data_IF_527551476776
#
_entry.id   IF_527551476776
#
_cell.length_a   1.000
_cell.length_b   1.000
_cell.length_c   1.000
_cell.angle_alpha   90.00
_cell.angle_beta   90.00
_cell.angle_gamma   90.00
#
_symmetry.space_group_name_H-M   'P 1'
#
loop_
_entity.id
_entity.type
_entity.pdbx_description
1 polymer ?
#
# COMPACT_ATOMS: atom_id res chain seq x y z
N UNK A 1 9.02 -7.26 19.45
CA UNK A 1 9.00 -7.69 18.55
C UNK A 1 7.87 -8.85 19.07
N UNK A 2 6.69 -8.99 18.21
CA UNK A 2 6.08 -10.42 18.00
C UNK A 2 6.44 -11.67 17.35
N UNK A 3 6.87 -13.00 17.44
CA UNK A 3 7.23 -13.97 16.34
C UNK A 3 6.09 -14.85 16.99
N UNK A 4 6.07 -15.36 15.78
CA UNK A 4 4.74 -16.43 15.31
C UNK A 4 4.93 -17.53 14.40
N UNK A 5 4.57 -18.62 14.25
CA UNK A 5 4.89 -19.49 13.47
C UNK A 5 3.18 -19.88 13.16
N UNK A 6 3.13 -20.86 11.92
CA UNK A 6 1.86 -21.25 11.87
C UNK A 6 1.76 -22.27 10.48
N UNK A 7 1.25 -23.40 10.43
CA UNK A 7 1.36 -24.07 9.75
C UNK A 7 0.28 -23.51 8.24
N UNK A 8 0.74 -24.03 6.35
CA UNK A 8 -0.22 -23.86 5.86
C UNK A 8 -1.04 -25.02 5.53
N UNK A 9 -2.43 -24.91 5.52
CA UNK A 9 -3.58 -25.34 5.78
C UNK A 9 -3.72 -26.53 4.17
N UNK A 10 -4.60 -27.64 4.12
CA UNK A 10 -4.10 -28.54 2.95
C UNK A 10 -4.79 -27.71 1.63
N UNK A 11 -5.70 -25.96 1.65
CA UNK A 11 -5.80 -25.62 1.05
C UNK A 11 -5.55 -24.21 0.72
N UNK A 12 -4.04 -24.24 1.34
CA UNK A 12 -3.07 -23.07 1.19
C UNK A 12 -3.13 -21.91 2.17
N UNK A 13 -3.89 -21.66 2.76
CA UNK A 13 -4.24 -20.68 4.11
C UNK A 13 -3.01 -20.73 5.25
N UNK A 14 -2.99 -19.80 5.71
CA UNK A 14 -1.66 -19.63 6.80
C UNK A 14 -2.83 -18.29 8.01
N UNK A 15 -2.91 -18.91 9.58
CA UNK A 15 -3.70 -18.43 10.41
C UNK A 15 -2.55 -17.51 11.00
N UNK A 16 -3.09 -16.27 10.92
CA UNK A 16 -2.51 -15.26 11.90
C UNK A 16 -2.75 -14.62 13.33
N UNK A 17 -1.28 -15.48 14.75
CA UNK A 17 -1.82 -15.25 15.83
C UNK A 17 -2.31 -13.95 15.98
N UNK A 18 -3.23 -14.17 17.36
CA UNK A 18 -4.72 -13.52 17.64
C UNK A 18 -3.64 -12.27 18.38
N UNK A 19 -2.50 -12.26 18.70
CA UNK A 19 -1.84 -11.01 19.12
C UNK A 19 -1.19 -10.12 17.97
N UNK A 20 -1.17 -10.66 17.05
CA UNK A 20 -1.08 -10.02 16.24
C UNK A 20 -1.98 -9.46 15.50
N UNK A 21 -2.89 -10.10 15.58
CA UNK A 21 -4.46 -9.55 14.42
C UNK A 21 -4.53 -8.36 15.30
N UNK A 22 -4.57 -8.32 16.79
CA UNK A 22 -5.20 -7.08 17.62
C UNK A 22 -4.44 -6.18 17.04
N UNK A 23 -2.80 -6.25 17.00
CA UNK A 23 -1.90 -5.20 16.77
C UNK A 23 -2.59 -4.34 15.63
N UNK A 24 -2.21 -5.46 14.70
CA UNK A 24 -2.82 -5.02 13.40
C UNK A 24 -3.95 -4.55 12.87
N UNK A 25 -5.07 -4.59 13.36
CA UNK A 25 -5.99 -4.09 13.81
C UNK A 25 -6.91 -5.32 12.60
N UNK A 26 -5.97 -6.91 12.71
CA UNK A 26 -7.31 -7.91 11.61
C UNK A 26 -8.64 -8.27 12.21
N UNK A 27 -9.31 -7.67 12.23
CA UNK A 27 -10.46 -8.14 12.05
C UNK A 27 -11.18 -9.06 11.15
N UNK A 28 -12.22 -9.63 11.81
CA UNK A 28 -13.32 -10.65 10.53
C UNK A 28 -13.88 -9.89 9.30
N UNK A 29 -13.65 -10.62 8.12
CA UNK A 29 -13.76 -9.45 6.89
C UNK A 29 -12.50 -8.38 6.44
N UNK A 30 -11.54 -8.08 7.61
CA UNK A 30 -10.70 -7.28 7.12
C UNK A 30 -9.78 -7.93 5.90
N UNK A 31 -9.81 -6.83 4.62
CA UNK A 31 -8.83 -7.30 3.83
C UNK A 31 -7.22 -6.77 3.98
N UNK A 32 -6.79 -8.06 3.51
CA UNK A 32 -5.01 -7.53 3.83
C UNK A 32 -4.39 -7.32 2.14
N UNK A 33 -3.08 -7.00 2.06
CA UNK A 33 -2.44 -6.59 0.83
C UNK A 33 -1.26 -7.74 0.82
N UNK A 34 -1.12 -8.06 -0.09
CA UNK A 34 -0.22 -9.09 0.21
C UNK A 34 1.06 -8.26 -1.38
N UNK A 35 2.35 -8.68 -0.38
CA UNK A 35 3.41 -7.77 -0.94
C UNK A 35 4.28 -9.17 -1.46
N UNK A 36 4.99 -9.95 -2.24
CA UNK A 36 5.92 -10.70 -2.89
C UNK A 36 7.27 -9.66 -2.79
N UNK A 37 8.30 -10.46 -1.54
CA UNK A 37 9.42 -10.33 -1.49
C UNK A 37 10.34 -11.32 -1.76
N UNK A 38 12.07 -10.93 -1.90
CA UNK A 38 12.48 -11.87 -2.38
C UNK A 38 12.88 -13.53 -1.48
N UNK A 39 12.49 -12.82 -0.11
CA UNK A 39 12.46 -13.90 0.69
C UNK A 39 11.39 -14.71 1.36
N UNK A 40 10.26 -14.13 1.03
CA UNK A 40 8.65 -13.81 1.56
C UNK A 40 7.82 -13.29 1.30
N UNK A 41 6.80 -13.06 1.85
CA UNK A 41 5.19 -12.30 1.59
C UNK A 41 5.41 -10.84 3.27
N UNK A 42 5.22 -9.94 2.73
CA UNK A 42 4.90 -8.80 3.43
C UNK A 42 3.20 -8.53 3.56
N UNK A 43 2.79 -9.16 4.64
CA UNK A 43 0.84 -8.39 5.00
C UNK A 43 1.24 -7.33 5.37
N UNK A 44 0.03 -6.56 4.82
CA UNK A 44 -0.38 -5.14 5.23
C UNK A 44 -1.91 -5.13 5.40
N UNK A 45 -2.24 -4.35 6.39
CA UNK A 45 -3.84 -4.27 6.48
C UNK A 45 -4.60 -3.40 5.53
N UNK A 46 -5.04 -3.59 5.18
CA UNK A 46 -6.01 -2.25 3.53
C UNK A 46 -6.16 -1.18 4.18
N UNK A 47 -7.19 -1.31 5.21
CA UNK A 47 -7.90 0.19 5.93
C UNK A 47 -6.61 1.00 6.55
N UNK A 48 -5.36 0.29 6.64
CA UNK A 48 -4.34 1.48 6.84
C UNK A 48 -3.30 1.89 5.88
N UNK A 49 -3.62 1.06 4.60
CA UNK A 49 -3.21 2.00 3.47
C UNK A 49 -3.79 2.91 3.37
N UNK A 50 -5.58 2.84 3.68
CA UNK A 50 -6.37 3.73 3.41
C UNK A 50 -5.93 4.84 3.82
N UNK A 51 -6.11 4.94 4.85
CA UNK A 51 -5.59 5.47 6.12
C UNK A 51 -4.60 6.63 5.94
N UNK A 52 -3.26 5.87 5.64
CA UNK A 52 -2.11 6.66 4.81
C UNK A 52 -2.22 7.41 3.84
N UNK A 53 -3.15 6.99 2.80
CA UNK A 53 -3.25 7.85 1.35
C UNK A 53 -4.59 8.44 1.59
N UNK A 54 -5.30 8.97 2.88
CA UNK A 54 -5.89 9.69 2.87
C UNK A 54 -5.37 11.53 2.40
N UNK A 55 -4.73 11.84 3.11
CA UNK A 55 -3.95 13.37 3.23
C UNK A 55 -4.03 13.20 1.64
N UNK A 56 -3.37 12.79 1.02
CA UNK A 56 -2.80 12.49 -0.60
C UNK A 56 -4.29 12.54 -1.40
N UNK A 57 -5.16 12.06 -0.85
CA UNK A 57 -6.70 11.86 -1.65
C UNK A 57 -7.61 13.22 -0.86
N UNK A 58 -7.19 13.84 0.05
CA UNK A 58 -7.76 15.44 0.46
C UNK A 58 -6.76 16.24 -0.53
N UNK A 59 -5.98 16.37 -0.16
CA UNK A 59 -5.19 17.35 -0.84
C UNK A 59 -5.48 17.37 -2.98
N UNK A 60 -5.41 15.81 -3.66
CA UNK A 60 -6.22 15.77 -4.68
C UNK A 60 -7.06 16.38 -4.92
N UNK A 61 -8.03 16.06 -3.91
CA UNK A 61 -9.30 17.02 -4.04
C UNK A 61 -9.43 18.64 -4.01
N UNK A 62 -8.46 19.38 -3.07
CA UNK A 62 -8.68 19.79 -2.85
C UNK A 62 -7.84 21.17 -3.82
N UNK A 63 -6.75 20.33 -4.49
CA UNK A 63 -6.15 20.73 -5.77
C UNK A 63 -7.26 20.52 -7.13
N UNK A 64 -8.28 19.92 -7.40
CA UNK A 64 -9.28 19.63 -8.22
C UNK A 64 -8.10 18.53 -9.40
N UNK A 65 -6.74 17.48 -8.73
CA UNK A 65 -6.05 17.41 -9.48
C UNK A 65 -6.80 16.36 -10.08
N UNK A 66 -6.88 16.40 -11.54
CA UNK A 66 -7.32 15.41 -12.63
C UNK A 66 -5.77 14.29 -13.22
N UNK A 67 -6.09 13.46 -13.67
CA UNK A 67 -5.15 12.62 -14.38
C UNK A 67 -3.91 13.13 -15.52
N UNK A 68 -5.58 13.83 -15.86
CA UNK A 68 -4.80 14.45 -17.12
C UNK A 68 -3.80 15.35 -17.11
N UNK A 69 -4.04 16.37 -15.76
CA UNK A 69 -3.22 17.32 -15.49
C UNK A 69 -2.20 17.18 -14.97
N UNK A 70 -1.78 15.89 -14.24
CA UNK A 70 -0.77 15.47 -13.88
C UNK A 70 0.14 14.95 -14.72
N UNK A 71 -0.79 14.29 -15.57
CA UNK A 71 0.43 13.89 -16.91
C UNK A 71 0.68 14.35 -17.71
N UNK A 72 -0.10 15.80 -17.68
CA UNK A 72 0.66 16.69 -18.61
C UNK A 72 1.93 17.63 -17.62
N UNK A 73 1.75 18.25 -16.24
CA UNK A 73 2.57 18.45 -15.46
C UNK A 73 4.04 17.65 -15.49
N UNK A 74 4.15 16.13 -15.68
CA UNK A 74 5.23 15.23 -15.41
C UNK A 74 5.91 15.45 -16.83
N UNK A 75 5.14 15.52 -17.98
CA UNK A 75 5.23 15.45 -19.59
C UNK A 75 6.51 16.71 -19.51
N UNK A 76 5.76 17.97 -19.34
CA UNK A 76 6.51 19.39 -18.99
C UNK A 76 7.37 19.14 -18.21
N UNK A 77 7.62 18.87 -16.68
CA UNK A 77 8.73 19.04 -16.43
C UNK A 77 10.35 17.46 -16.88
N UNK A 78 9.31 16.52 -17.45
CA UNK A 78 10.14 15.58 -18.12
C UNK A 78 11.56 16.34 -19.21
N UNK A 79 10.65 16.98 -20.15
CA UNK A 79 11.05 17.45 -21.11
C UNK A 79 12.26 19.32 -21.10
N UNK A 80 11.62 19.96 -19.51
CA UNK A 80 12.34 20.56 -19.08
C UNK A 80 13.53 20.02 -18.48
N UNK A 81 13.82 19.06 -17.94
CA UNK A 81 15.34 18.08 -17.20
C UNK A 81 15.84 18.38 -18.63
N UNK A 82 15.20 17.34 -19.77
CA UNK A 82 16.05 16.87 -20.42
C UNK A 82 16.47 18.18 -21.73
N UNK A 83 15.90 19.74 -21.75
CA UNK A 83 16.37 20.83 -21.90
C UNK A 83 17.92 21.33 -21.19
N UNK A 84 17.67 21.45 -19.97
CA UNK A 84 18.51 21.68 -19.42
C UNK A 84 19.99 20.94 -18.97
N UNK A 85 20.18 19.38 -19.29
CA UNK A 85 21.07 18.64 -19.54
C UNK A 85 21.62 18.36 -20.70
N UNK A 86 21.21 18.92 -21.59
CA UNK A 86 21.33 18.96 -23.22
C UNK A 86 22.67 19.83 -23.78
#
# INVERSE_FOLDING_TARGET
MSVGTSRVTEKGQVTIPADMRKSLGLDTGTSVVFVELDDGVLLKSERKIRDALEPFDRRRRDLKLTREMLEKDVKEERKRRWSKNA
#
